data_IF_408841730112
#
_entry.id   IF_408841730112
#
_cell.length_a   1.000
_cell.length_b   1.000
_cell.length_c   1.000
_cell.angle_alpha   90.00
_cell.angle_beta   90.00
_cell.angle_gamma   90.00
#
_symmetry.space_group_name_H-M   'P 1'
#
loop_
_entity.id
_entity.type
_entity.pdbx_description
1 polymer ?
#
# COMPACT_ATOMS: atom_id res chain seq x y z
N UNK A 1 8.92 9.52 -15.05
CA UNK A 1 7.95 7.92 -14.83
C UNK A 1 7.60 7.97 -13.31
N UNK A 2 6.21 7.56 -13.35
CA UNK A 2 5.47 7.94 -12.13
C UNK A 2 5.96 6.62 -11.27
N UNK A 3 6.40 6.32 -10.92
CA UNK A 3 6.57 4.99 -9.62
C UNK A 3 5.29 5.03 -8.72
N UNK A 4 4.87 6.06 -8.24
CA UNK A 4 4.19 6.52 -7.08
C UNK A 4 2.77 5.61 -7.92
N UNK A 5 2.78 5.93 -9.25
CA UNK A 5 0.97 5.60 -9.38
C UNK A 5 1.20 3.89 -10.03
N UNK A 6 2.70 3.25 -10.49
CA UNK A 6 2.69 2.05 -10.41
C UNK A 6 2.50 1.22 -9.17
N UNK A 7 2.82 1.49 -7.99
CA UNK A 7 2.83 0.90 -6.82
C UNK A 7 1.28 1.59 -6.27
N UNK A 8 0.85 2.53 -6.60
CA UNK A 8 -0.38 2.88 -6.12
C UNK A 8 -1.81 1.47 -7.08
N UNK A 9 -1.47 1.34 -8.63
CA UNK A 9 -2.31 0.26 -9.00
C UNK A 9 -2.02 -1.11 -9.16
N UNK A 10 -0.87 -1.54 -8.25
CA UNK A 10 -0.71 -2.55 -7.71
C UNK A 10 -1.33 -3.25 -6.44
N UNK A 11 -0.78 -1.66 -5.52
CA UNK A 11 -1.94 -1.84 -3.99
C UNK A 11 -3.47 -1.52 -4.20
N UNK A 12 -3.76 -0.78 -4.95
CA UNK A 12 -5.56 -1.06 -5.60
C UNK A 12 -5.91 -2.04 -6.40
N UNK A 13 -4.92 -3.39 -6.78
CA UNK A 13 -5.48 -4.45 -7.76
C UNK A 13 -5.53 -5.48 -6.33
N UNK A 14 -4.76 -5.26 -5.22
CA UNK A 14 -5.03 -6.17 -3.94
C UNK A 14 -5.39 -6.01 -3.09
N UNK A 15 -5.98 -4.47 -2.80
CA UNK A 15 -7.12 -4.18 -1.92
C UNK A 15 -8.48 -3.39 -3.22
N UNK A 16 -9.34 -3.59 -2.94
CA UNK A 16 -10.43 -3.27 -3.14
C UNK A 16 -10.86 -1.96 -3.01
N UNK A 17 -10.22 -1.27 -3.54
CA UNK A 17 -10.03 0.37 -3.25
C UNK A 17 -9.96 1.23 -4.60
N UNK A 18 -10.28 2.06 -4.51
CA UNK A 18 -10.15 3.14 -5.84
C UNK A 18 -8.74 3.60 -5.97
N UNK A 19 -7.73 3.34 -7.22
CA UNK A 19 -6.48 4.19 -7.67
C UNK A 19 -6.21 5.08 -6.67
N UNK A 20 -6.79 6.71 -7.48
CA UNK A 20 -7.10 7.58 -6.97
C UNK A 20 -6.71 8.13 -5.09
N UNK A 21 -7.62 7.27 -4.53
CA UNK A 21 -7.75 6.89 -3.14
C UNK A 21 -6.40 6.05 -2.70
N UNK A 22 -6.26 5.25 -3.19
CA UNK A 22 -4.34 4.86 -2.79
C UNK A 22 -3.42 5.40 -3.47
N UNK A 23 -3.22 6.76 -4.26
CA UNK A 23 -2.38 7.76 -4.77
C UNK A 23 -2.52 8.88 -3.76
N UNK A 24 -3.62 9.12 -3.62
CA UNK A 24 -3.53 10.48 -2.20
C UNK A 24 -3.30 9.81 -1.08
N UNK A 25 -2.79 8.52 -0.73
CA UNK A 25 -2.66 8.11 0.79
C UNK A 25 -1.27 7.69 0.51
N UNK A 26 -0.14 7.06 -0.54
CA UNK A 26 0.88 7.60 -1.23
C UNK A 26 1.35 8.34 -0.21
N UNK A 27 2.52 8.48 0.71
CA UNK A 27 2.98 9.86 1.07
C UNK A 27 4.68 9.15 0.69
N UNK A 28 5.35 10.41 1.95
CA UNK A 28 6.93 9.63 1.40
C UNK A 28 7.21 9.61 3.42
N UNK A 29 7.80 8.46 3.48
CA UNK A 29 8.03 8.31 5.03
C UNK A 29 9.09 9.22 5.36
N UNK A 30 8.55 9.65 6.41
CA UNK A 30 9.88 10.78 7.22
C UNK A 30 10.95 9.98 7.48
N UNK A 31 11.15 8.49 7.71
CA UNK A 31 12.37 7.92 7.49
C UNK A 31 13.03 7.50 6.33
N UNK A 32 14.65 7.59 6.30
CA UNK A 32 14.73 7.02 5.22
C UNK A 32 15.42 5.66 4.94
N UNK A 33 15.10 5.28 5.95
CA UNK A 33 14.73 3.46 6.13
C UNK A 33 14.01 3.16 5.92
N UNK A 34 12.54 3.55 5.76
CA UNK A 34 11.13 3.04 4.83
C UNK A 34 11.23 2.79 3.83
N UNK A 35 12.05 2.94 3.10
CA UNK A 35 12.45 3.17 1.76
C UNK A 35 11.53 4.58 0.60
N UNK A 36 11.47 4.94 -0.32
CA UNK A 36 10.68 5.97 -1.00
C UNK A 36 9.88 6.20 -0.94
N UNK A 37 8.59 5.46 -1.08
CA UNK A 37 7.33 5.10 -0.99
C UNK A 37 6.59 4.62 0.31
N UNK A 38 5.42 5.20 1.41
CA UNK A 38 4.82 4.17 2.21
C UNK A 38 2.96 4.83 2.07
N UNK A 39 2.50 4.03 2.22
CA UNK A 39 1.40 3.31 1.81
C UNK A 39 0.30 3.01 3.49
N UNK A 40 -0.16 4.46 4.37
CA UNK A 40 -0.60 3.93 5.66
C UNK A 40 -1.83 2.79 5.37
N UNK A 41 -1.62 1.85 5.93
CA UNK A 41 -2.98 0.62 6.03
C UNK A 41 -4.10 0.94 6.97
N UNK A 42 -4.15 2.29 7.61
CA UNK A 42 -5.30 2.65 8.56
C UNK A 42 -6.46 3.16 7.75
N UNK A 43 -6.89 3.25 6.47
CA UNK A 43 -7.45 4.02 6.03
C UNK A 43 -8.19 2.67 5.58
N UNK A 44 -7.39 1.33 5.35
CA UNK A 44 -7.81 0.07 4.65
C UNK A 44 -8.52 -0.21 5.82
N UNK A 45 -7.80 -0.47 7.44
CA UNK A 45 -8.74 -1.08 8.39
C UNK A 45 -9.74 -1.09 8.48
N UNK A 46 -10.60 0.39 8.30
CA UNK A 46 -11.88 0.71 8.14
C UNK A 46 -13.01 0.30 6.99
N UNK A 47 -12.31 -0.01 5.85
CA UNK A 47 -12.69 -0.84 4.73
C UNK A 47 -12.99 -2.42 5.06
N UNK A 48 -11.53 -2.80 4.91
CA UNK A 48 -11.67 -4.44 4.81
C UNK A 48 -12.22 -5.11 6.37
N UNK A 49 -12.84 -3.92 7.52
CA UNK A 49 -12.63 -4.10 8.91
C UNK A 49 -11.71 -5.07 9.43
N UNK A 50 -10.30 -4.80 8.98
CA UNK A 50 -9.27 -5.61 9.71
C UNK A 50 -8.41 -4.96 10.05
N UNK A 51 -7.77 -5.43 11.27
CA UNK A 51 -6.37 -4.73 12.20
C UNK A 51 -5.14 -4.28 10.79
N UNK A 52 -4.77 -3.21 10.87
CA UNK A 52 -3.88 -2.70 10.18
C UNK A 52 -2.45 -3.00 9.85
N UNK A 53 -2.11 -3.96 11.21
CA UNK A 53 -1.32 -4.78 11.11
C UNK A 53 -1.32 -6.13 10.27
N UNK A 54 -2.15 -6.54 10.39
CA UNK A 54 -2.74 -8.07 9.59
C UNK A 54 -2.46 -7.51 7.58
N UNK A 55 -3.18 -6.54 7.76
CA UNK A 55 -3.72 -5.85 6.33
C UNK A 55 -1.69 -5.66 5.85
N UNK A 56 -1.17 -4.78 6.14
CA UNK A 56 0.21 -4.79 5.82
C UNK A 56 1.03 -6.06 5.66
N UNK A 57 0.21 -6.69 6.79
CA UNK A 57 1.35 -8.11 6.64
C UNK A 57 0.73 -8.86 5.51
N UNK A 58 -0.67 -9.32 4.87
CA UNK A 58 -1.10 -9.93 3.87
C UNK A 58 -0.48 -8.78 2.64
N UNK A 59 -1.01 -7.42 2.43
CA UNK A 59 -0.16 -6.97 1.07
C UNK A 59 1.61 -7.42 0.93
N UNK A 60 2.10 -7.06 2.46
CA UNK A 60 3.99 -7.74 2.16
C UNK A 60 3.82 -9.04 1.81
N UNK A 61 2.85 -10.03 2.31
CA UNK A 61 3.22 -11.27 1.62
C UNK A 61 2.65 -11.45 0.48
N UNK A 62 1.93 -11.00 -0.09
CA UNK A 62 1.46 -10.87 -1.56
C UNK A 62 2.24 -9.63 -2.41
N UNK A 63 2.92 -8.93 -1.97
CA UNK A 63 4.23 -8.08 -2.91
C UNK A 63 5.11 -8.93 -2.58
N UNK A 64 5.78 -9.90 -1.54
CA UNK A 64 6.71 -10.82 -1.72
C UNK A 64 6.77 -12.44 -2.48
N UNK A 65 5.31 -12.43 -2.98
CA UNK A 65 5.28 -13.49 -3.46
C UNK A 65 5.84 -13.38 -5.66
N UNK A 66 6.03 -11.94 -5.72
CA UNK A 66 6.61 -12.31 -7.34
C UNK A 66 8.00 -12.03 -6.29
N UNK A 67 8.72 -13.09 -6.88
CA UNK A 67 9.94 -13.42 -7.07
C UNK A 67 10.46 -12.50 -8.24
N UNK A 68 10.87 -11.30 -8.18
CA UNK A 68 11.92 -10.57 -8.31
C UNK A 68 13.69 -11.34 -8.48
#
# INVERSE_FOLDING_TARGET
>A
MDFKLEVAKKISKQVDMELEKVLSLIEIPPQSNMGDYAFPCFQLAKVMRKPPHLISKELADRFTGDNI
#
